data_IF_487202014882
#
_entry.id   IF_487202014882
#
_cell.length_a   1.000
_cell.length_b   1.000
_cell.length_c   1.000
_cell.angle_alpha   90.00
_cell.angle_beta   90.00
_cell.angle_gamma   90.00
#
_symmetry.space_group_name_H-M   'P 1'
#
loop_
_entity.id
_entity.type
_entity.pdbx_description
1 polymer ?
#
# COMPACT_ATOMS: atom_id res chain seq x y z
N UNK A 1 8.94 -23.34 16.10
CA UNK A 1 9.08 -22.09 15.24
C UNK A 1 9.29 -22.34 14.04
N UNK A 2 8.08 -20.99 13.63
CA UNK A 2 7.60 -21.19 12.36
C UNK A 2 8.54 -20.86 10.85
N UNK A 3 9.10 -21.77 10.16
CA UNK A 3 9.82 -21.53 8.91
C UNK A 3 9.10 -20.28 8.45
N UNK A 4 9.54 -18.96 8.46
CA UNK A 4 9.49 -18.05 7.52
C UNK A 4 9.94 -17.89 6.32
N UNK A 5 8.87 -18.58 5.24
CA UNK A 5 9.29 -18.46 3.79
C UNK A 5 9.85 -17.07 3.03
N UNK A 6 10.10 -16.67 2.21
CA UNK A 6 10.85 -15.73 1.51
C UNK A 6 10.33 -14.52 1.91
N UNK A 7 10.48 -13.20 2.86
CA UNK A 7 9.67 -11.89 2.73
C UNK A 7 9.15 -11.64 1.90
N UNK A 8 7.72 -11.27 1.31
CA UNK A 8 7.21 -10.85 0.27
C UNK A 8 8.06 -9.08 0.73
N UNK A 9 8.90 -8.59 -0.21
CA UNK A 9 9.36 -7.01 -0.20
C UNK A 9 8.35 -6.16 0.48
N UNK A 10 9.26 -6.54 1.87
CA UNK A 10 8.31 -4.74 2.71
C UNK A 10 7.43 -3.52 2.06
N UNK A 11 8.29 -3.64 0.85
CA UNK A 11 7.49 -2.50 0.26
C UNK A 11 7.12 -2.49 -1.19
N UNK A 12 5.86 -2.49 -1.88
CA UNK A 12 5.64 -2.44 -3.26
C UNK A 12 5.12 -1.73 -3.68
N UNK A 13 5.21 -1.14 -5.48
CA UNK A 13 4.32 -0.55 -5.58
C UNK A 13 2.40 -0.73 -5.69
N UNK A 14 1.91 -0.17 -6.29
CA UNK A 14 0.86 -0.37 -6.62
C UNK A 14 -0.30 0.60 -7.27
N UNK A 15 -1.33 0.44 -7.82
CA UNK A 15 -2.01 1.29 -8.39
C UNK A 15 -3.54 1.73 -7.67
N UNK A 16 -3.88 2.96 -7.19
CA UNK A 16 -5.55 3.12 -6.40
C UNK A 16 -6.22 2.76 -7.10
N UNK A 17 -6.91 1.53 -6.64
CA UNK A 17 -8.39 0.80 -7.77
C UNK A 17 -9.44 1.77 -6.90
N UNK A 18 -9.38 2.34 -6.21
CA UNK A 18 -10.44 2.65 -5.26
C UNK A 18 -10.26 2.91 -3.61
N UNK A 19 -11.39 3.15 -3.18
CA UNK A 19 -12.06 3.50 -1.33
C UNK A 19 -12.89 2.20 -0.85
N UNK A 20 -12.55 2.15 0.17
CA UNK A 20 -13.39 0.78 1.07
C UNK A 20 -13.82 1.76 2.09
N UNK A 21 -15.38 1.70 2.56
CA UNK A 21 -15.45 1.82 3.52
C UNK A 21 -16.38 0.94 4.63
N UNK A 22 -16.22 1.07 5.27
CA UNK A 22 -17.05 0.33 6.87
C UNK A 22 -17.58 1.19 7.84
N UNK A 23 -18.62 0.74 7.47
CA UNK A 23 -19.55 1.41 8.90
C UNK A 23 -19.08 1.08 10.54
N UNK A 24 -19.06 -0.59 10.53
CA UNK A 24 -18.24 -1.12 11.76
C UNK A 24 -16.95 -1.54 11.49
N UNK A 25 -15.58 -1.02 12.46
CA UNK A 25 -14.20 -1.08 12.36
C UNK A 25 -13.52 -0.96 14.01
N UNK A 26 -13.03 -1.45 14.01
CA UNK A 26 -11.67 -0.67 15.10
C UNK A 26 -11.83 0.34 15.45
N UNK A 27 -11.43 1.41 16.12
CA UNK A 27 -11.26 2.68 16.41
C UNK A 27 -10.00 3.55 15.66
N UNK A 28 -9.03 2.69 15.54
CA UNK A 28 -7.67 3.00 14.67
C UNK A 28 -8.17 3.53 13.39
N UNK A 29 -9.09 2.95 12.37
CA UNK A 29 -9.84 3.42 11.18
C UNK A 29 -10.27 4.41 10.89
N UNK A 30 -11.27 5.20 12.52
CA UNK A 30 -12.19 6.31 12.18
C UNK A 30 -11.23 7.31 11.42
N UNK A 31 -11.56 8.48 10.75
CA UNK A 31 -10.88 9.50 9.82
C UNK A 31 -9.16 8.98 9.53
N UNK A 32 -9.52 7.35 8.96
CA UNK A 32 -8.31 6.85 7.94
C UNK A 32 -8.86 6.41 6.66
N UNK A 33 -8.96 6.78 5.68
CA UNK A 33 -9.42 6.32 3.82
C UNK A 33 -9.17 5.06 3.88
N UNK A 34 -9.77 4.29 3.75
CA UNK A 34 -8.86 2.66 3.16
C UNK A 34 -8.73 2.53 1.51
N UNK A 35 -7.74 2.30 0.96
CA UNK A 35 -8.04 2.22 -0.18
C UNK A 35 -7.57 0.79 -0.94
N UNK A 36 -8.60 0.32 -1.82
CA UNK A 36 -8.43 -0.52 -2.34
C UNK A 36 -7.27 -0.34 -3.86
N UNK A 37 -6.00 -0.97 -3.58
CA UNK A 37 -4.96 -1.25 -4.21
C UNK A 37 -4.48 -2.12 -5.24
N UNK A 38 -4.18 -2.15 -6.87
CA UNK A 38 -3.87 -3.39 -7.46
C UNK A 38 -2.67 -2.99 -6.92
N UNK A 39 -1.90 -4.40 -7.12
CA UNK A 39 -0.54 -4.56 -7.19
C UNK A 39 0.22 -4.66 -8.28
N UNK A 40 1.37 -4.12 -8.64
CA UNK A 40 2.24 -3.71 -9.84
C UNK A 40 3.32 -4.55 -10.01
N UNK A 41 3.29 -4.90 -10.98
CA UNK A 41 5.03 -5.44 -11.42
C UNK A 41 6.10 -4.33 -11.61
N UNK A 42 7.21 -4.45 -11.79
CA UNK A 42 8.41 -4.01 -11.80
C UNK A 42 7.98 -2.77 -13.73
N UNK A 43 7.33 -3.55 -13.66
CA UNK A 43 6.88 -2.43 -15.00
C UNK A 43 5.31 -1.68 -15.35
N UNK A 44 5.29 -1.65 -14.39
CA UNK A 44 3.63 -0.62 -13.86
C UNK A 44 2.47 -1.58 -14.53
N UNK A 45 2.65 -2.64 -14.55
CA UNK A 45 1.99 -3.91 -14.70
C UNK A 45 0.85 -4.24 -13.91
N UNK A 46 -0.38 -4.37 -13.83
CA UNK A 46 -0.88 -5.01 -12.94
C UNK A 46 -1.00 -6.77 -12.55
N UNK A 47 -0.42 -7.11 -11.35
CA UNK A 47 -0.43 -8.41 -11.01
C UNK A 47 -1.22 -9.48 -11.22
N UNK A 48 -2.81 -8.78 -10.78
CA UNK A 48 -3.68 -9.15 -10.01
C UNK A 48 -3.54 -9.77 -8.68
N UNK A 49 -3.19 -9.03 -8.06
CA UNK A 49 -3.27 -9.12 -6.46
C UNK A 49 -3.39 -7.60 -6.31
N UNK A 50 -4.54 -7.69 -5.22
CA UNK A 50 -4.66 -6.44 -4.40
C UNK A 50 -4.59 -6.42 -2.86
N UNK A 51 -4.15 -4.96 -2.19
CA UNK A 51 -4.12 -4.79 -0.70
C UNK A 51 -5.50 -3.94 -0.42
N UNK A 52 -5.92 -3.67 0.28
CA UNK A 52 -6.72 -3.09 1.66
C UNK A 52 -5.61 -2.21 2.08
N UNK A 53 -5.26 -0.73 1.77
CA UNK A 53 -4.43 0.10 2.32
C UNK A 53 -4.75 1.11 3.16
N UNK A 54 -4.07 1.31 4.57
CA UNK A 54 -4.59 2.97 4.87
C UNK A 54 -3.94 3.86 4.20
N UNK A 55 -4.56 4.70 3.71
CA UNK A 55 -3.92 6.11 3.30
C UNK A 55 -3.47 6.89 4.00
N UNK A 56 -1.73 7.18 3.89
CA UNK A 56 -1.22 8.39 5.12
C UNK A 56 -0.47 9.61 4.22
N UNK A 57 -1.28 9.52 2.97
CA UNK A 57 -0.35 10.97 2.10
C UNK A 57 -1.20 11.50 1.41
N UNK A 58 -2.74 11.22 1.17
CA UNK A 58 -3.99 11.57 0.54
C UNK A 58 -3.76 11.18 -0.93
N UNK A 59 -3.54 10.30 -1.45
CA UNK A 59 -3.85 9.38 -2.47
C UNK A 59 -4.68 9.86 -3.29
N UNK A 60 -5.21 9.86 -4.25
CA UNK A 60 -6.65 9.86 -5.68
C UNK A 60 -6.67 8.60 -5.84
N UNK A 61 -7.20 8.08 -6.80
CA UNK A 61 -7.89 7.08 -7.96
C UNK A 61 -6.70 7.03 -9.29
N UNK A 62 -6.20 6.33 -9.07
CA UNK A 62 -5.35 5.85 -10.30
C UNK A 62 -4.05 6.61 -10.36
N UNK A 63 -3.52 7.09 -8.98
CA UNK A 63 -2.67 7.66 -9.12
C UNK A 63 -1.41 6.02 -8.60
N UNK A 64 -0.62 6.08 -8.78
CA UNK A 64 0.73 4.91 -8.64
C UNK A 64 1.00 5.26 -7.23
N UNK A 65 1.36 3.96 -6.24
CA UNK A 65 2.13 4.66 -4.78
C UNK A 65 2.60 3.54 -4.37
N UNK A 66 3.51 4.37 -3.38
CA UNK A 66 4.56 3.33 -2.75
C UNK A 66 3.54 2.42 -1.50
N UNK A 67 3.84 1.40 -1.24
CA UNK A 67 2.82 0.73 -0.35
C UNK A 67 4.12 -0.07 0.87
N UNK A 68 3.87 0.56 1.94
CA UNK A 68 4.45 -0.56 2.94
C UNK A 68 3.65 -1.50 3.46
N UNK A 69 3.99 -2.80 3.26
CA UNK A 69 3.40 -4.42 3.91
C UNK A 69 4.27 -4.68 5.01
N UNK A 70 4.34 -4.03 5.97
CA UNK A 70 4.72 -4.92 7.30
C UNK A 70 4.11 -4.07 8.28
N UNK A 71 3.77 -4.62 9.44
CA UNK A 71 3.14 -4.38 10.28
C UNK A 71 3.47 -3.33 11.37
N UNK A 72 5.30 -3.70 11.49
CA UNK A 72 5.49 -2.21 12.25
C UNK A 72 5.94 -1.59 11.59
N UNK A 73 6.59 -1.89 10.64
CA UNK A 73 6.33 0.27 9.97
C UNK A 73 4.95 1.10 9.81
N UNK A 74 4.16 -0.10 9.35
CA UNK A 74 2.48 0.31 9.38
C UNK A 74 2.34 1.07 10.83
N UNK A 75 2.51 0.55 11.86
CA UNK A 75 2.15 0.84 13.16
C UNK A 75 2.92 2.13 13.62
N UNK A 76 4.09 2.66 13.13
CA UNK A 76 4.95 3.69 13.18
C UNK A 76 4.16 4.68 12.24
N UNK A 77 3.54 4.58 11.28
CA UNK A 77 3.50 5.23 10.57
C UNK A 77 1.81 5.70 10.98
N UNK A 78 1.28 5.23 11.50
CA UNK A 78 -0.09 5.38 11.74
C UNK A 78 0.05 6.08 13.16
N UNK A 79 1.05 6.01 14.01
CA UNK A 79 1.23 6.73 15.48
C UNK A 79 0.94 5.92 16.20
N UNK A 80 0.75 4.36 16.30
CA UNK A 80 -0.23 3.58 17.54
C UNK A 80 0.39 1.87 17.48
N UNK A 81 1.38 1.85 18.63
CA UNK A 81 1.72 0.39 18.35
C UNK A 81 1.29 -0.99 18.51
N UNK A 82 -0.13 -0.49 18.66
CA UNK A 82 -1.31 -1.55 18.71
C UNK A 82 -2.35 -1.57 17.68
N UNK A 83 -1.64 -1.06 16.68
CA UNK A 83 -2.50 -1.01 15.63
C UNK A 83 -2.75 -2.20 14.81
N UNK A 84 -3.92 -2.53 14.38
CA UNK A 84 -4.04 -4.51 13.75
C UNK A 84 -4.30 -3.57 11.54
N UNK A 85 -3.22 -2.97 11.47
CA UNK A 85 -2.66 -2.72 10.63
C UNK A 85 -1.34 -2.74 9.67
N UNK A 86 -1.65 -3.32 8.60
CA UNK A 86 -0.41 -3.90 8.02
C UNK A 86 -0.03 -2.98 6.80
N UNK A 87 -0.76 -2.77 6.05
CA UNK A 87 -0.60 -2.14 4.43
C UNK A 87 -0.99 -0.71 4.79
N UNK A 88 0.07 0.40 4.59
CA UNK A 88 -0.35 1.31 4.03
C UNK A 88 0.42 1.98 3.17
N UNK A 89 -0.44 3.23 2.48
CA UNK A 89 0.51 4.09 1.17
C UNK A 89 1.41 5.08 1.96
N UNK A 90 2.44 5.28 2.08
CA UNK A 90 3.05 5.86 2.55
C UNK A 90 3.83 6.90 1.09
N UNK A 91 3.63 7.04 0.18
CA UNK A 91 3.85 7.74 -0.77
C UNK A 91 3.24 8.01 -1.98
N UNK A 92 3.24 9.21 -3.13
CA UNK A 92 2.63 8.38 -4.30
C UNK A 92 4.14 8.25 -5.27
N UNK A 93 4.03 8.11 -6.67
CA UNK A 93 5.17 7.69 -7.24
C UNK A 93 4.55 8.65 -8.21
N UNK A 94 5.97 9.22 -8.62
CA UNK A 94 6.20 9.89 -9.34
C UNK A 94 7.02 9.11 -10.80
N UNK A 95 7.45 8.79 -10.86
CA UNK A 95 8.25 8.37 -11.84
C UNK A 95 9.00 6.77 -11.63
N UNK A 96 8.65 5.48 -12.38
CA UNK A 96 9.50 4.11 -12.39
C UNK A 96 10.53 4.20 -13.27
N UNK A 97 11.80 3.77 -12.60
CA UNK A 97 12.71 3.76 -13.68
C UNK A 97 13.11 2.24 -13.19
N UNK A 98 13.41 1.34 -14.34
CA UNK A 98 13.37 0.00 -14.20
C UNK A 98 14.66 -0.10 -15.53
N UNK A 99 15.53 -1.05 -15.14
CA UNK A 99 16.60 -1.34 -16.11
C UNK A 99 17.08 -0.36 -17.21
N UNK A 100 17.20 0.78 -16.61
CA UNK A 100 17.87 2.48 -17.53
C UNK A 100 16.89 2.49 -18.28
N UNK A 101 15.32 2.06 -18.34
CA UNK A 101 13.92 2.94 -18.88
C UNK A 101 12.65 3.37 -17.88
N UNK A 102 12.18 4.50 -18.48
CA UNK A 102 11.29 5.07 -17.70
C UNK A 102 10.23 4.17 -17.95
N UNK A 103 9.21 3.46 -17.40
CA UNK A 103 8.06 2.79 -17.10
C UNK A 103 6.71 3.71 -16.86
N UNK A 104 5.78 3.40 -17.37
CA UNK A 104 4.25 4.12 -17.56
C UNK A 104 4.00 3.96 -15.96
N UNK A 105 3.61 4.73 -15.35
CA UNK A 105 2.86 4.76 -14.35
C UNK A 105 1.17 5.39 -14.07
N UNK A 106 0.78 5.94 -15.47
CA UNK A 106 -0.12 6.80 -15.95
C UNK A 106 -1.58 5.61 -16.00
#
# INVERSE_FOLDING_TARGET
>A
MRHRGPRGAAVRIGRVAGTVVSTINVPIYENRRLLMVDLLDERGRDTGGYLICVDAVGAGYQETVLILDEGNGARQVVGDPNAPIRAVVVGIVDQLFVDGEVQPID
#
